data_IF_881435640017
#
_entry.id   IF_881435640017
#
_cell.length_a   1.000
_cell.length_b   1.000
_cell.length_c   1.000
_cell.angle_alpha   90.00
_cell.angle_beta   90.00
_cell.angle_gamma   90.00
#
_symmetry.space_group_name_H-M   'P 1'
#
loop_
_entity.id
_entity.type
_entity.pdbx_description
1 polymer ?
#
# COMPACT_ATOMS: atom_id res chain seq x y z
N UNK A 1 -1.94 -50.96 14.37
CA UNK A 1 -3.23 -50.10 15.63
C UNK A 1 -3.10 -48.39 14.83
N UNK A 2 -4.13 -48.64 13.93
CA UNK A 2 -4.39 -47.46 13.13
C UNK A 2 -5.79 -46.13 13.58
N UNK A 3 -5.01 -45.07 14.39
CA UNK A 3 -5.78 -43.80 14.65
C UNK A 3 -6.80 -43.41 13.65
N UNK A 4 -8.65 -44.00 13.90
CA UNK A 4 -9.45 -43.83 13.22
C UNK A 4 -9.22 -42.23 13.80
N UNK A 5 -8.78 -41.17 13.02
CA UNK A 5 -9.45 -39.85 12.55
C UNK A 5 -11.17 -39.57 12.99
N UNK A 6 -11.50 -38.94 14.20
CA UNK A 6 -13.02 -38.61 13.70
C UNK A 6 -13.48 -37.59 13.15
N UNK A 7 -14.00 -37.73 12.06
CA UNK A 7 -14.68 -36.91 10.96
C UNK A 7 -15.54 -36.25 11.32
N UNK A 8 -15.19 -35.05 12.35
CA UNK A 8 -16.18 -34.29 12.66
C UNK A 8 -16.14 -33.14 11.98
N UNK A 9 -15.67 -33.12 10.78
CA UNK A 9 -15.87 -32.11 9.63
C UNK A 9 -16.26 -32.40 8.63
N UNK A 10 -17.39 -31.58 8.29
CA UNK A 10 -18.08 -31.63 6.51
C UNK A 10 -16.77 -30.72 6.02
N UNK A 11 -16.21 -31.86 5.32
CA UNK A 11 -14.78 -31.16 4.62
C UNK A 11 -15.55 -30.71 3.00
N UNK A 12 -14.96 -29.09 3.24
CA UNK A 12 -15.47 -28.44 1.64
C UNK A 12 -14.46 -28.94 0.71
N UNK A 13 -15.30 -29.54 -0.17
CA UNK A 13 -14.33 -30.11 -1.55
C UNK A 13 -13.17 -29.29 -2.18
N UNK A 14 -13.37 -27.84 -1.63
CA UNK A 14 -11.97 -27.24 -1.85
C UNK A 14 -11.33 -27.07 -0.83
N UNK A 15 -11.11 -27.38 0.51
CA UNK A 15 -10.37 -27.53 1.60
C UNK A 15 -9.53 -28.75 1.22
N UNK A 16 -10.23 -29.98 0.56
CA UNK A 16 -9.46 -31.29 0.04
C UNK A 16 -8.94 -31.09 -1.06
N UNK A 17 -9.32 -30.29 -2.17
CA UNK A 17 -8.41 -29.79 -3.23
C UNK A 17 -7.41 -28.74 -2.78
N UNK A 18 -7.41 -27.97 -1.75
CA UNK A 18 -6.16 -27.22 -1.77
C UNK A 18 -4.93 -27.93 -1.58
N UNK A 19 -4.81 -29.08 -0.65
CA UNK A 19 -3.87 -29.81 -0.61
C UNK A 19 -3.02 -30.48 -1.69
N UNK A 20 -3.63 -30.58 -2.53
CA UNK A 20 -3.22 -31.02 -4.02
C UNK A 20 -2.66 -30.31 -4.93
N UNK A 21 -3.76 -28.70 -5.15
CA UNK A 21 -3.92 -28.35 -6.26
C UNK A 21 -3.33 -26.53 -6.40
N UNK A 22 -2.41 -26.12 -6.46
CA UNK A 22 -2.32 -24.76 -6.76
C UNK A 22 -3.14 -23.90 -6.76
N UNK A 23 -3.58 -22.53 -6.26
CA UNK A 23 -4.63 -21.75 -6.48
C UNK A 23 -4.75 -21.35 -7.71
N UNK A 24 -3.87 -21.47 -8.50
CA UNK A 24 -3.56 -20.75 -10.32
C UNK A 24 -4.18 -22.52 -11.02
N UNK A 25 -4.18 -23.37 -10.95
CA UNK A 25 -4.33 -24.64 -11.59
C UNK A 25 -6.35 -25.04 -11.25
N UNK A 26 -6.57 -24.26 -9.94
CA UNK A 26 -8.01 -24.68 -9.44
C UNK A 26 -8.95 -23.57 -10.53
N UNK A 27 -8.07 -22.41 -10.62
CA UNK A 27 -8.65 -21.37 -11.73
C UNK A 27 -8.63 -21.53 -13.33
N UNK A 28 -8.11 -22.26 -13.50
CA UNK A 28 -7.95 -23.40 -14.96
C UNK A 28 -9.05 -23.52 -15.40
N UNK A 29 -9.26 -24.58 -13.97
CA UNK A 29 -11.16 -24.89 -13.83
C UNK A 29 -12.22 -24.28 -13.41
N UNK A 30 -11.87 -23.30 -13.90
CA UNK A 30 -13.34 -22.25 -14.12
C UNK A 30 -13.73 -21.40 -12.79
N UNK A 31 -12.95 -22.38 -11.75
CA UNK A 31 -13.28 -21.22 -9.81
C UNK A 31 -12.78 -20.11 -10.03
N UNK A 32 -13.82 -19.26 -9.45
CA UNK A 32 -13.54 -18.03 -8.99
C UNK A 32 -13.59 -17.51 -7.66
N UNK A 33 -12.58 -17.06 -7.32
CA UNK A 33 -12.28 -16.78 -6.24
C UNK A 33 -12.67 -15.16 -5.85
N UNK A 34 -13.65 -15.03 -4.56
CA UNK A 34 -13.73 -13.89 -4.36
C UNK A 34 -12.95 -13.08 -3.57
N UNK A 35 -12.20 -12.19 -4.11
CA UNK A 35 -11.27 -11.72 -3.19
C UNK A 35 -11.98 -10.14 -2.17
N UNK A 36 -11.99 -10.51 -0.88
CA UNK A 36 -12.36 -9.64 -0.38
C UNK A 36 -11.84 -7.68 -1.02
N UNK A 37 -12.92 -7.28 -0.33
CA UNK A 37 -12.69 -5.90 -0.73
C UNK A 37 -11.61 -5.51 -0.46
N UNK A 38 -10.64 -5.62 0.78
CA UNK A 38 -9.78 -5.47 1.64
C UNK A 38 -8.35 -5.93 0.99
N UNK A 39 -8.68 -7.13 0.41
CA UNK A 39 -7.39 -7.28 -0.51
C UNK A 39 -7.30 -7.05 -1.48
N UNK A 40 -8.08 -6.06 -1.97
CA UNK A 40 -7.97 -5.60 -3.16
C UNK A 40 -6.74 -4.96 -3.93
N UNK A 41 -6.12 -5.24 -4.41
CA UNK A 41 -4.35 -4.00 -4.75
C UNK A 41 -5.02 -2.99 -4.85
N UNK A 42 -5.03 -1.58 -4.02
CA UNK A 42 -4.84 -0.41 -4.07
C UNK A 42 -4.41 0.06 -5.64
N UNK A 43 -5.48 0.31 -6.17
CA UNK A 43 -5.75 0.30 -7.81
C UNK A 43 -4.14 1.37 -8.33
N UNK A 44 -3.60 0.67 -9.30
CA UNK A 44 -2.01 1.33 -9.41
C UNK A 44 -2.15 2.84 -9.80
N UNK A 45 -3.95 3.24 -10.63
CA UNK A 45 -4.41 4.71 -10.61
C UNK A 45 -3.84 5.87 -9.61
N UNK A 46 -4.48 5.45 -8.38
CA UNK A 46 -4.53 5.85 -6.96
C UNK A 46 -3.08 5.86 -6.93
N UNK A 47 -2.37 5.47 -6.77
CA UNK A 47 -1.07 5.20 -6.65
C UNK A 47 -0.05 6.87 -7.54
N UNK A 48 -0.73 6.38 -8.51
CA UNK A 48 0.05 7.70 -9.45
C UNK A 48 -0.38 8.78 -9.00
N UNK A 49 -2.00 9.14 -8.83
CA UNK A 49 -2.08 10.33 -8.83
C UNK A 49 -2.00 11.06 -7.51
N UNK A 50 -1.71 9.89 -6.27
CA UNK A 50 -1.12 10.10 -5.02
C UNK A 50 0.22 10.54 -5.21
N UNK A 51 1.10 10.21 -6.00
CA UNK A 51 2.47 10.51 -6.22
C UNK A 51 2.48 11.96 -7.03
N UNK A 52 1.51 12.18 -8.15
CA UNK A 52 1.69 13.89 -8.70
C UNK A 52 0.86 14.53 -8.28
N UNK A 53 -0.03 14.31 -7.07
CA UNK A 53 -0.48 15.17 -6.08
C UNK A 53 0.70 15.87 -5.12
N UNK A 54 1.46 14.72 -4.73
CA UNK A 54 2.70 14.97 -3.78
C UNK A 54 3.76 15.92 -4.23
N UNK A 55 3.97 15.60 -5.33
CA UNK A 55 4.93 16.32 -6.51
C UNK A 55 4.83 17.64 -6.57
N UNK A 56 3.20 18.26 -7.00
CA UNK A 56 2.81 19.32 -7.51
C UNK A 56 2.62 20.13 -6.00
N UNK A 57 2.33 19.30 -4.86
CA UNK A 57 3.27 20.43 -3.46
C UNK A 57 4.26 20.43 -3.08
N UNK A 58 5.42 20.05 -3.64
CA UNK A 58 6.55 20.15 -3.26
C UNK A 58 7.36 21.59 -3.27
N UNK A 59 7.83 22.18 -2.77
CA UNK A 59 8.61 23.26 -2.70
C UNK A 59 10.48 23.47 -2.56
N UNK A 60 10.95 22.32 -1.85
CA UNK A 60 12.20 21.64 -2.16
C UNK A 60 12.96 20.83 -2.19
N UNK A 61 13.22 20.39 -3.65
CA UNK A 61 14.31 18.91 -3.43
C UNK A 61 15.73 19.61 -2.01
N UNK A 62 15.87 18.47 -1.57
CA UNK A 62 17.59 18.49 -1.03
C UNK A 62 17.73 16.92 -1.29
N UNK A 63 18.77 17.19 -2.06
CA UNK A 63 19.94 15.92 -2.74
C UNK A 63 20.79 15.36 -1.78
N UNK A 64 20.74 14.79 -0.80
CA UNK A 64 21.77 13.66 -0.12
C UNK A 64 22.23 12.97 -0.59
N UNK A 65 23.69 13.14 -0.79
CA UNK A 65 24.25 11.89 -1.91
C UNK A 65 25.16 11.18 -0.25
N UNK A 66 25.00 9.69 0.10
CA UNK A 66 25.77 9.10 0.53
C UNK A 66 26.96 8.71 0.27
N UNK A 67 28.07 8.84 1.29
CA UNK A 67 29.23 8.57 0.64
C UNK A 67 29.52 7.05 0.84
N UNK A 68 29.13 6.46 0.33
CA UNK A 68 30.04 5.36 -0.10
C UNK A 68 29.24 3.77 -1.26
N UNK A 69 28.29 4.45 -1.58
CA UNK A 69 27.54 3.89 -3.03
C UNK A 69 26.40 4.71 -3.89
N UNK A 70 26.78 5.04 -4.51
CA UNK A 70 26.04 6.08 -5.73
C UNK A 70 24.14 6.30 -6.00
N UNK A 71 23.71 5.90 -4.86
CA UNK A 71 22.27 6.30 -4.75
C UNK A 71 21.73 7.70 -4.58
N UNK A 72 21.43 8.27 -5.09
CA UNK A 72 21.25 9.63 -4.73
C UNK A 72 19.75 9.77 -4.08
N UNK A 73 19.89 9.66 -2.98
CA UNK A 73 18.40 9.48 -2.04
C UNK A 73 17.69 11.28 -2.40
N UNK A 74 16.71 11.69 -2.93
CA UNK A 74 16.14 12.59 -3.11
C UNK A 74 15.90 12.49 -1.52
N UNK A 75 15.68 13.63 -0.64
CA UNK A 75 14.92 13.95 0.40
C UNK A 75 13.93 15.10 -0.07
N UNK A 76 12.65 14.99 0.39
CA UNK A 76 11.57 15.95 -0.32
C UNK A 76 10.96 16.55 1.00
N UNK A 77 10.94 17.86 1.00
CA UNK A 77 10.27 18.79 2.33
C UNK A 77 8.96 19.21 2.19
N UNK A 78 7.93 19.08 2.75
CA UNK A 78 6.45 19.12 2.66
C UNK A 78 6.59 20.72 3.42
N UNK A 79 5.53 21.63 2.81
CA UNK A 79 5.29 22.75 4.24
C UNK A 79 3.95 22.22 4.67
N UNK A 80 3.17 21.60 3.83
CA UNK A 80 1.85 20.94 4.59
C UNK A 80 1.82 19.85 5.15
N UNK A 81 0.99 19.40 6.30
CA UNK A 81 0.64 18.14 6.96
C UNK A 81 0.62 17.30 6.10
N UNK A 82 0.99 15.88 6.52
CA UNK A 82 0.41 14.46 5.99
C UNK A 82 -1.27 14.61 5.86
N UNK A 83 -1.80 15.25 6.36
CA UNK A 83 -3.01 15.49 7.27
C UNK A 83 -4.05 16.28 6.58
N UNK A 84 -3.17 17.22 5.91
CA UNK A 84 -3.79 18.31 5.09
C UNK A 84 -3.67 17.99 3.59
N UNK A 85 -2.72 17.64 2.98
CA UNK A 85 -2.74 16.94 2.07
C UNK A 85 -3.70 15.95 1.58
N UNK A 86 -4.09 14.51 2.68
CA UNK A 86 -5.42 14.19 1.94
C UNK A 86 -6.70 14.33 2.26
N UNK A 87 -6.72 15.62 2.93
CA UNK A 87 -7.71 16.39 2.85
C UNK A 87 -8.19 17.23 1.47
N UNK A 88 -7.08 17.75 1.32
CA UNK A 88 -7.40 18.70 -0.18
C UNK A 88 -6.81 17.43 -1.23
N UNK A 89 -6.31 16.33 -1.61
CA UNK A 89 -6.47 15.48 -2.54
C UNK A 89 -8.14 14.69 -2.52
N UNK A 90 -9.03 14.80 -1.17
CA UNK A 90 -10.21 14.24 -1.01
C UNK A 90 -11.27 15.26 -1.98
N UNK A 91 -10.70 16.79 -1.66
CA UNK A 91 -11.41 17.66 -2.12
C UNK A 91 -11.76 17.86 -3.28
N UNK A 92 -10.14 17.70 -4.03
CA UNK A 92 -10.18 17.83 -5.52
C UNK A 92 -11.08 16.24 -6.36
N UNK A 93 -10.70 15.46 -5.41
CA UNK A 93 -11.33 14.04 -6.35
C UNK A 93 -12.20 12.59 -4.85
N UNK A 94 -13.21 13.54 -4.69
CA UNK A 94 -14.01 12.82 -3.78
C UNK A 94 -14.59 11.23 -3.97
N UNK A 95 -14.49 11.06 -5.37
CA UNK A 95 -15.22 9.42 -5.50
C UNK A 95 -13.56 8.33 -5.36
N UNK A 96 -12.72 9.32 -4.98
CA UNK A 96 -11.57 7.93 -4.64
C UNK A 96 -11.96 7.59 -3.19
N UNK A 97 -12.29 5.94 -3.30
CA UNK A 97 -12.19 5.45 -2.27
C UNK A 97 -10.94 4.68 -1.59
N UNK A 98 -10.31 6.29 -1.00
CA UNK A 98 -9.36 6.20 0.10
C UNK A 98 -9.47 6.77 1.32
N UNK A 99 -9.30 5.74 2.52
CA UNK A 99 -8.71 6.24 3.18
C UNK A 99 -7.44 7.18 4.27
N UNK A 100 -7.66 7.87 5.02
CA UNK A 100 -6.48 7.73 5.53
C UNK A 100 -5.16 7.23 5.48
N UNK A 101 -5.75 5.96 6.07
CA UNK A 101 -4.64 4.91 6.68
C UNK A 101 -3.90 4.26 5.35
N UNK A 102 -4.61 3.74 4.46
CA UNK A 102 -4.49 3.24 3.02
C UNK A 102 -3.24 5.24 2.44
N UNK A 103 -3.81 6.08 2.56
CA UNK A 103 -3.04 6.83 1.92
C UNK A 103 -1.70 7.38 2.71
N UNK A 104 -1.28 7.34 4.22
CA UNK A 104 -0.27 6.78 4.82
C UNK A 104 0.63 5.85 4.67
N UNK A 105 0.00 4.71 4.11
CA UNK A 105 0.51 3.52 3.50
C UNK A 105 1.22 3.55 2.08
N UNK A 106 0.29 4.13 1.13
CA UNK A 106 1.18 4.60 -0.07
C UNK A 106 1.94 5.56 -0.36
N UNK A 107 1.96 6.97 0.85
CA UNK A 107 2.78 7.64 1.29
C UNK A 107 3.86 7.42 0.83
N UNK A 108 5.01 8.21 -0.09
CA UNK A 108 6.34 7.99 -0.35
C UNK A 108 7.02 8.38 0.92
N UNK A 109 8.03 7.18 1.26
CA UNK A 109 8.73 7.35 2.38
C UNK A 109 9.87 8.56 2.41
N UNK A 110 9.94 9.21 1.36
CA UNK A 110 11.48 10.05 0.87
C UNK A 110 10.91 11.67 1.52
N UNK A 111 9.62 11.51 1.84
CA UNK A 111 9.39 13.08 2.05
C UNK A 111 9.45 13.48 3.92
N UNK A 112 10.10 13.87 4.35
CA UNK A 112 10.52 14.57 5.53
C UNK A 112 9.82 16.17 5.77
N UNK A 113 9.07 15.69 7.40
CA UNK A 113 9.14 16.95 7.78
C UNK A 113 10.26 17.96 7.65
N UNK A 114 9.68 19.65 7.55
CA UNK A 114 10.77 20.69 7.71
C UNK A 114 10.99 20.73 9.20
N UNK A 115 12.29 20.79 9.48
CA UNK A 115 12.38 20.90 10.66
C UNK A 115 12.65 22.45 11.15
N UNK A 116 12.44 23.38 11.72
CA UNK A 116 12.45 23.86 12.50
C UNK A 116 13.93 24.72 13.05
N UNK A 117 14.39 25.78 12.52
CA UNK A 117 15.89 25.98 13.30
C UNK A 117 16.08 25.71 14.71
N UNK A 118 15.08 26.08 15.33
CA UNK A 118 14.74 25.86 16.93
C UNK A 118 15.35 24.76 17.69
N UNK A 119 15.20 23.75 16.91
CA UNK A 119 15.17 22.33 17.01
C UNK A 119 16.56 21.77 16.75
N UNK A 120 17.50 22.81 16.63
CA UNK A 120 19.11 22.34 16.81
C UNK A 120 19.57 22.93 17.95
N UNK A 121 19.73 22.19 19.03
CA UNK A 121 20.72 22.15 20.23
C UNK A 121 22.04 21.55 19.93
#
# INVERSE_FOLDING_TARGET
MYANATLKNKSNILSLLAKILSRSKIKDFGFCFIIPPSQLSINKSIKQLISEFLYNNLQKLSITKQKQNSEINEVYFLEKSKYNIYFELKSQYPDIKLSLSSFYKLYLKNFKKAQKKTDIC
#
